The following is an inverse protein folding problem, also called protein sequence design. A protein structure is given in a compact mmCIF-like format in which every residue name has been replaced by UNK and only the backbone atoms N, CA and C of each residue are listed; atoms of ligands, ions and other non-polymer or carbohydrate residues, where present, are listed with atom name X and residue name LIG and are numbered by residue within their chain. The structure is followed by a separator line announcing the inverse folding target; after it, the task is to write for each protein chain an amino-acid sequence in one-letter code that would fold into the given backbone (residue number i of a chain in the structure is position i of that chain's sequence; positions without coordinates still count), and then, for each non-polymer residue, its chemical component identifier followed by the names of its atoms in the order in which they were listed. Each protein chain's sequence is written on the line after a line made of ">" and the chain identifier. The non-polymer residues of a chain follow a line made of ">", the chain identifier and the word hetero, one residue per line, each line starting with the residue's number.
data_IF_750935050414
#
_entry.id   IF_750935050414
#
_cell.length_a   1.000
_cell.length_b   1.000
_cell.length_c   1.000
_cell.angle_alpha   90.00
_cell.angle_beta   90.00
_cell.angle_gamma   90.00
#
_symmetry.space_group_name_H-M   'P 1'
#
loop_
_entity.id
_entity.type
_entity.pdbx_description
1 polymer ?
#
# COMPACT_ATOMS: atom_id res chain seq x y z
N UNK A 1 -7.04 -26.46 -4.20
CA UNK A 1 -7.71 -25.35 -3.87
C UNK A 1 -7.24 -24.83 -2.82
N UNK A 2 -6.94 -24.92 -1.91
CA UNK A 2 -6.21 -24.02 -0.85
C UNK A 2 -5.14 -23.13 -1.26
N UNK A 3 -4.17 -23.32 -2.51
CA UNK A 3 -3.22 -22.91 -2.71
C UNK A 3 -3.74 -21.37 -3.55
N UNK A 4 -4.75 -21.58 -3.85
CA UNK A 4 -5.60 -20.27 -4.78
C UNK A 4 -5.65 -19.21 -3.55
N UNK A 5 -6.24 -19.45 -2.54
CA UNK A 5 -6.63 -18.64 -1.38
C UNK A 5 -5.98 -17.82 -0.52
N UNK A 6 -4.78 -18.82 -0.56
CA UNK A 6 -3.24 -17.89 -0.28
C UNK A 6 -2.56 -17.16 -1.11
N UNK A 7 -2.56 -17.68 -2.65
CA UNK A 7 -2.13 -16.09 -3.68
C UNK A 7 -2.32 -15.18 -3.78
N UNK A 8 -4.01 -15.40 -3.67
CA UNK A 8 -5.32 -14.30 -3.71
C UNK A 8 -4.90 -13.58 -2.70
N UNK A 9 -4.93 -13.98 -1.51
CA UNK A 9 -4.62 -12.71 -0.44
C UNK A 9 -3.25 -12.07 -0.65
N UNK A 10 -1.78 -12.96 -0.68
CA UNK A 10 -1.04 -12.25 -1.11
C UNK A 10 -0.77 -10.89 -2.61
N UNK A 11 -1.36 -11.12 -3.56
CA UNK A 11 -1.78 -10.32 -4.24
C UNK A 11 -2.56 -9.05 -4.17
N UNK A 12 -3.63 -9.24 -2.95
CA UNK A 12 -4.37 -8.35 -2.55
C UNK A 12 -3.78 -6.95 -1.76
N UNK A 13 -2.56 -7.74 -0.76
CA UNK A 13 -2.05 -6.74 -0.42
C UNK A 13 -0.67 -5.58 -0.91
N UNK A 14 -0.62 -6.38 -1.99
CA UNK A 14 0.07 -6.03 -2.96
C UNK A 14 -0.28 -4.85 -4.39
N UNK A 15 -1.84 -5.40 -4.21
CA UNK A 15 -2.23 -4.74 -5.13
C UNK A 15 -2.57 -2.84 -4.36
N UNK A 16 -3.10 -2.99 -3.29
CA UNK A 16 -3.18 -2.36 -2.34
C UNK A 16 -2.33 -1.25 -1.92
N UNK A 17 -0.90 -1.71 -1.34
CA UNK A 17 0.20 -1.14 -1.47
C UNK A 17 0.96 -0.76 -2.78
N UNK A 18 0.56 -1.00 -3.80
CA UNK A 18 0.83 -0.12 -4.95
C UNK A 18 0.12 1.27 -5.63
N UNK A 19 -1.81 0.52 -5.41
CA UNK A 19 -2.44 1.68 -5.63
C UNK A 19 -2.32 2.82 -4.77
N UNK A 20 -1.97 2.74 -3.71
CA UNK A 20 -1.20 3.21 -2.06
C UNK A 20 -0.29 4.31 -2.73
N UNK A 21 0.77 3.79 -3.06
CA UNK A 21 2.27 4.00 -3.70
C UNK A 21 1.33 5.60 -4.82
N UNK A 22 0.49 5.32 -5.31
CA UNK A 22 0.35 5.46 -6.76
C UNK A 22 -0.05 7.13 -6.29
N UNK A 23 -1.19 7.06 -5.17
CA UNK A 23 -2.37 7.89 -4.50
C UNK A 23 -1.03 9.44 -3.70
N UNK A 24 -0.21 8.57 -2.94
CA UNK A 24 1.21 9.06 -2.49
C UNK A 24 2.28 9.87 -3.48
N UNK A 25 2.18 9.56 -4.49
CA UNK A 25 2.95 10.21 -5.86
C UNK A 25 1.98 11.63 -6.16
N UNK A 26 1.04 10.75 -7.05
CA UNK A 26 -0.02 11.66 -7.49
C UNK A 26 -0.08 13.12 -6.08
N UNK A 27 -0.25 12.62 -4.69
CA UNK A 27 -0.57 13.40 -3.41
C UNK A 27 1.23 14.29 -3.68
N UNK A 28 2.09 14.08 -3.45
CA UNK A 28 3.44 14.57 -3.49
C UNK A 28 3.37 15.59 -4.64
N UNK A 29 3.29 15.51 -5.88
CA UNK A 29 3.09 16.28 -7.13
C UNK A 29 2.13 17.79 -6.83
N UNK A 30 1.53 17.24 -6.36
CA UNK A 30 0.06 18.27 -5.99
C UNK A 30 0.71 19.23 -5.12
N UNK A 31 1.30 19.10 -4.18
CA UNK A 31 1.98 19.79 -2.91
C UNK A 31 2.73 21.11 -3.53
N UNK A 32 3.35 20.86 -5.25
CA UNK A 32 4.09 22.13 -5.22
C UNK A 32 3.50 23.34 -5.59
N UNK A 33 3.71 24.29 -5.54
CA UNK A 33 3.29 25.60 -5.66
C UNK A 33 2.59 26.09 -7.03
N UNK A 34 2.44 24.89 -8.02
CA UNK A 34 1.96 25.42 -9.01
C UNK A 34 0.36 25.13 -8.38
N UNK A 35 0.49 24.30 -7.73
CA UNK A 35 -1.29 23.40 -7.72
C UNK A 35 -1.55 23.89 -6.32
N UNK A 36 -1.05 25.06 -5.74
CA UNK A 36 -1.24 25.19 -4.23
C UNK A 36 -3.32 25.34 -4.56
N UNK A 37 -4.47 25.76 -5.63
CA UNK A 37 -5.71 25.37 -5.24
C UNK A 37 -6.53 23.67 -5.27
N UNK A 38 -5.25 22.96 -5.33
CA UNK A 38 -5.72 21.54 -5.30
C UNK A 38 -5.02 20.81 -3.75
N UNK A 39 -4.45 21.81 -2.73
CA UNK A 39 -3.67 21.73 -2.01
C UNK A 39 -4.42 20.39 -0.70
N UNK A 40 -5.33 20.88 -0.28
CA UNK A 40 -6.72 20.20 0.13
C UNK A 40 -7.01 18.96 -0.20
N UNK A 41 -7.27 18.40 -1.67
CA UNK A 41 -7.04 17.30 -2.47
C UNK A 41 -5.56 16.60 -2.39
N UNK A 42 -4.65 17.53 -2.26
CA UNK A 42 -3.45 17.00 -2.39
C UNK A 42 -3.02 16.00 -1.40
N UNK A 43 -3.59 16.78 0.07
CA UNK A 43 -2.92 16.24 1.34
C UNK A 43 -4.38 14.66 1.74
N UNK A 44 -5.47 14.83 0.89
CA UNK A 44 -6.08 13.72 1.03
C UNK A 44 -5.41 12.60 0.55
N UNK A 45 -5.38 12.71 -0.81
CA UNK A 45 -3.92 11.79 -1.80
C UNK A 45 -3.34 11.40 -0.80
N UNK A 46 -2.62 12.12 -0.23
CA UNK A 46 -0.93 11.62 0.47
C UNK A 46 -1.94 10.88 1.89
N UNK A 47 -2.54 11.07 2.38
CA UNK A 47 -2.59 10.15 4.05
C UNK A 47 -3.88 9.37 2.79
N UNK A 48 -4.54 9.06 2.69
CA UNK A 48 -4.90 8.04 1.69
C UNK A 48 -4.10 7.10 1.34
N UNK A 49 -3.42 7.32 0.21
CA UNK A 49 -2.07 6.37 -0.20
C UNK A 49 -1.21 5.96 0.56
N UNK A 50 -0.44 7.22 1.72
CA UNK A 50 0.21 6.42 2.84
C UNK A 50 -0.39 5.47 3.74
N UNK A 51 -2.03 5.60 4.14
CA UNK A 51 -2.88 4.45 4.64
C UNK A 51 -2.67 3.20 4.27
N UNK A 52 -2.77 3.20 2.66
CA UNK A 52 -2.69 2.12 1.81
C UNK A 52 -1.71 1.29 1.74
N UNK A 53 -0.12 2.22 1.76
CA UNK A 53 1.07 1.69 1.26
C UNK A 53 1.64 1.19 2.74
N UNK A 54 0.51 1.43 3.99
CA UNK A 54 1.07 0.93 5.53
C UNK A 54 -0.28 -0.50 5.34
N UNK A 55 -0.84 -0.73 4.99
CA UNK A 55 -1.65 -1.63 5.40
C UNK A 55 -0.99 -2.64 4.40
N UNK A 56 -0.29 -2.32 3.07
CA UNK A 56 0.38 -3.26 1.81
C UNK A 56 1.57 -4.05 2.44
N UNK A 57 2.29 -3.02 2.91
CA UNK A 57 3.25 -3.24 3.53
C UNK A 57 3.12 -4.13 5.43
N UNK A 58 2.09 -3.87 6.07
CA UNK A 58 1.65 -4.59 6.82
C UNK A 58 1.54 -6.47 6.81
N UNK A 59 0.33 -6.24 5.35
CA UNK A 59 0.16 -7.33 5.43
C UNK A 59 1.09 -8.06 4.67
N UNK A 60 1.95 -7.64 3.45
CA UNK A 60 3.22 -8.59 2.97
C UNK A 60 4.41 -8.77 4.58
N UNK A 61 4.60 -8.07 5.42
CA UNK A 61 5.16 -8.17 6.46
C UNK A 61 4.90 -9.29 7.48
N UNK A 62 3.88 -9.49 7.33
CA UNK A 62 3.30 -10.39 8.67
C UNK A 62 3.20 -11.72 7.68
N UNK A 63 3.23 -12.00 6.19
CA UNK A 63 3.16 -13.37 5.63
C UNK A 63 4.17 -13.55 5.55
N UNK A 64 5.38 -12.58 5.25
CA UNK A 64 6.87 -13.06 5.61
C UNK A 64 7.18 -13.87 6.54
N UNK A 65 6.82 -12.87 7.56
CA UNK A 65 7.54 -13.54 9.20
C UNK A 65 6.60 -14.75 9.07
N UNK A 66 5.27 -14.91 9.27
CA UNK A 66 4.80 -16.66 10.06
C UNK A 66 5.11 -17.32 8.21
N UNK A 67 5.54 -16.88 6.91
CA UNK A 67 6.78 -17.97 6.46
C UNK A 67 7.76 -18.47 6.90
N UNK A 68 8.38 -17.23 7.08
CA UNK A 68 9.80 -17.89 8.36
C UNK A 68 9.78 -18.31 9.44
N UNK A 69 8.42 -18.59 9.77
CA UNK A 69 8.76 -19.44 11.27
C UNK A 69 7.98 -20.43 10.73
N UNK A 70 7.58 -21.09 9.51
CA UNK A 70 6.94 -22.40 9.09
C UNK A 70 8.28 -23.18 8.25
N UNK A 71 9.26 -22.06 7.80
CA UNK A 71 10.34 -22.85 7.25
C UNK A 71 11.67 -23.10 8.46
N UNK A 72 11.49 -22.85 9.74
CA UNK A 72 12.19 -23.30 10.31
C UNK A 72 12.06 -24.74 11.63
N UNK A 73 10.97 -24.92 11.15
CA UNK A 73 10.38 -26.29 11.74
C UNK A 73 10.36 -27.38 10.54
#
# INVERSE_FOLDING_TARGET
>A
MIRTLVQDYEHIHTTIGISGNLLFVVGSVLFFKAFNHFYTLAVWLFVIGSIFMFIGALGGGLHRMLQRRNNRV
#
